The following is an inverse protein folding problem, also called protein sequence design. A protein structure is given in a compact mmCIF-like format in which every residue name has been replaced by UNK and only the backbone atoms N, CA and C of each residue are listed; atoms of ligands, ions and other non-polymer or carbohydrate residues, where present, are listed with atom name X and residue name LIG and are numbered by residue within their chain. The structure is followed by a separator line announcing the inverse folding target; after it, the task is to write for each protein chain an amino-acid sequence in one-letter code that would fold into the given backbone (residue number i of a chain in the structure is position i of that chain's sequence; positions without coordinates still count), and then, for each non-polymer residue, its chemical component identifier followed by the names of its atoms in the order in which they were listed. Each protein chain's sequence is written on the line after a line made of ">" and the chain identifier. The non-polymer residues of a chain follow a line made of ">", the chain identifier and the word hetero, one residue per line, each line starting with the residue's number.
data_IF_082821182962
#
_entry.id   IF_082821182962
#
_cell.length_a   1.000
_cell.length_b   1.000
_cell.length_c   1.000
_cell.angle_alpha   90.00
_cell.angle_beta   90.00
_cell.angle_gamma   90.00
#
_symmetry.space_group_name_H-M   'P 1'
#
loop_
_entity.id
_entity.type
_entity.pdbx_description
1 polymer ?
#
# COMPACT_ATOMS: atom_id res chain seq x y z
N UNK A 1 -14.41 27.90 -0.22
CA UNK A 1 -14.97 26.52 1.46
C UNK A 1 -13.64 25.41 1.08
N UNK A 2 -13.18 25.77 2.35
CA UNK A 2 -11.52 24.94 2.24
C UNK A 2 -11.11 25.40 3.49
N UNK A 3 -12.02 24.38 4.63
CA UNK A 3 -11.30 23.80 5.73
C UNK A 3 -11.81 22.52 6.36
N UNK A 4 -11.36 21.91 6.61
CA UNK A 4 -10.85 20.75 7.18
C UNK A 4 -9.56 20.22 6.88
N UNK A 5 -8.69 20.60 7.72
CA UNK A 5 -7.37 20.43 8.30
C UNK A 5 -7.36 19.52 9.09
N UNK A 6 -8.06 17.95 8.83
CA UNK A 6 -7.87 16.91 9.75
C UNK A 6 -6.60 16.55 9.54
N UNK A 7 -5.45 16.34 11.00
CA UNK A 7 -4.24 16.56 11.05
C UNK A 7 -3.97 15.51 9.87
N UNK A 8 -2.87 15.89 9.18
CA UNK A 8 -2.32 15.28 8.21
C UNK A 8 -1.32 14.49 8.88
N UNK A 9 -1.73 12.78 8.78
CA UNK A 9 -1.31 11.57 9.15
C UNK A 9 -0.14 11.33 8.14
N UNK A 10 1.26 12.03 8.00
CA UNK A 10 2.00 11.65 6.77
C UNK A 10 2.31 10.41 7.24
N UNK A 11 2.28 9.36 7.09
CA UNK A 11 2.83 8.16 7.07
C UNK A 11 4.28 8.33 6.23
N UNK A 12 5.65 7.92 7.32
CA UNK A 12 6.42 8.13 6.91
C UNK A 12 7.22 6.41 7.07
N UNK A 13 7.43 6.19 5.35
CA UNK A 13 7.81 4.69 5.47
C UNK A 13 9.41 4.62 4.55
N UNK A 14 10.14 3.81 5.18
CA UNK A 14 11.87 3.80 4.73
C UNK A 14 11.57 2.40 4.04
N UNK A 15 11.80 2.42 2.50
CA UNK A 15 12.05 1.43 1.49
C UNK A 15 13.27 1.15 1.27
N UNK A 16 13.94 0.09 0.39
CA UNK A 16 14.69 0.24 -0.01
C UNK A 16 15.30 0.94 -1.20
N UNK A 17 16.34 1.57 -1.30
CA UNK A 17 16.72 2.45 -2.53
C UNK A 17 16.58 1.73 -4.12
N UNK A 18 16.77 0.75 -4.16
CA UNK A 18 16.53 -0.08 -5.41
C UNK A 18 14.84 -0.22 -5.77
N UNK A 19 14.14 -0.02 -4.58
CA UNK A 19 12.55 0.13 -5.41
C UNK A 19 12.23 1.75 -5.73
N UNK A 20 13.01 2.61 -5.72
CA UNK A 20 13.00 3.51 -6.07
C UNK A 20 12.55 3.89 -7.12
N UNK A 21 12.64 3.20 -8.06
CA UNK A 21 12.42 3.60 -9.61
C UNK A 21 10.76 2.71 -10.12
N UNK A 22 10.47 2.13 -9.06
CA UNK A 22 9.18 0.98 -9.47
C UNK A 22 8.10 1.93 -8.68
N UNK A 23 8.83 2.60 -7.57
CA UNK A 23 7.33 2.89 -6.81
C UNK A 23 6.48 3.97 -7.13
N UNK A 24 6.58 4.75 -7.97
CA UNK A 24 5.50 5.88 -8.81
C UNK A 24 4.75 4.71 -9.26
N UNK A 25 5.48 4.10 -10.25
CA UNK A 25 4.42 2.53 -11.01
C UNK A 25 3.50 1.84 -9.95
N UNK A 26 3.89 1.93 -8.79
CA UNK A 26 3.32 0.83 -7.76
C UNK A 26 2.16 1.70 -7.50
N UNK A 27 2.39 2.65 -7.02
CA UNK A 27 0.85 3.56 -6.55
C UNK A 27 -0.05 3.77 -7.75
N UNK A 28 0.65 4.43 -8.76
CA UNK A 28 -0.22 4.25 -9.92
C UNK A 28 -1.19 3.08 -10.13
N UNK A 29 -0.52 2.32 -10.24
CA UNK A 29 -1.18 0.59 -10.25
C UNK A 29 -2.43 0.37 -9.17
N UNK A 30 -2.17 0.89 -8.13
CA UNK A 30 -2.77 0.76 -6.87
C UNK A 30 -3.89 1.16 -6.89
N UNK A 31 -3.79 2.82 -7.41
CA UNK A 31 -4.69 3.65 -7.34
C UNK A 31 -5.97 2.79 -8.49
N UNK A 32 -5.67 2.78 -9.70
CA UNK A 32 -5.98 2.26 -10.73
C UNK A 32 -7.07 1.15 -10.06
N UNK A 33 -6.30 0.33 -9.81
CA UNK A 33 -7.10 -1.19 -9.00
C UNK A 33 -8.42 -0.95 -7.91
N UNK A 34 -7.99 0.27 -7.31
CA UNK A 34 -8.69 0.81 -5.84
C UNK A 34 -10.19 1.41 -6.79
N UNK A 35 -10.25 1.72 -8.36
CA UNK A 35 -11.50 2.55 -8.89
C UNK A 35 -12.21 0.84 -9.37
N UNK A 36 -11.27 -0.13 -9.65
CA UNK A 36 -12.19 -1.41 -10.23
C UNK A 36 -12.87 -2.24 -9.09
N UNK A 37 -11.81 -1.91 -7.79
CA UNK A 37 -12.92 -2.53 -6.64
C UNK A 37 -14.35 -2.16 -6.69
N UNK A 38 -14.35 -1.19 -6.73
CA UNK A 38 -15.48 -0.01 -6.67
C UNK A 38 -16.73 -0.43 -7.22
N UNK A 39 -16.53 -0.43 -8.58
CA UNK A 39 -17.44 -1.13 -9.60
C UNK A 39 -17.69 -2.73 -9.03
N UNK A 40 -16.56 -3.63 -8.80
CA UNK A 40 -16.98 -4.74 -8.53
C UNK A 40 -18.01 -5.11 -7.48
N UNK A 41 -18.09 -3.97 -6.19
CA UNK A 41 -18.20 -4.40 -5.10
C UNK A 41 -20.07 -3.60 -6.22
N UNK A 42 -20.29 -2.89 -6.64
CA UNK A 42 -21.26 -2.41 -7.07
C UNK A 42 -22.16 -3.76 -7.82
N UNK A 43 -21.41 -4.69 -8.59
CA UNK A 43 -21.89 -5.64 -9.22
C UNK A 43 -21.88 -7.20 -8.20
N UNK A 44 -21.64 -6.76 -6.90
CA UNK A 44 -21.71 -8.05 -6.15
C UNK A 44 -20.20 -9.29 -6.46
N UNK A 45 -19.25 -8.47 -6.50
CA UNK A 45 -18.31 -9.65 -6.94
C UNK A 45 -17.05 -9.42 -6.29
N UNK A 46 -17.28 -9.89 -5.54
CA UNK A 46 -16.22 -10.55 -4.41
C UNK A 46 -14.98 -10.58 -4.75
N UNK A 47 -14.47 -11.25 -5.69
CA UNK A 47 -13.36 -12.00 -6.51
C UNK A 47 -12.29 -10.35 -6.47
N UNK A 48 -12.94 -9.92 -7.50
CA UNK A 48 -11.72 -8.81 -7.62
C UNK A 48 -11.18 -7.87 -5.95
N UNK A 49 -12.04 -7.77 -5.05
CA UNK A 49 -11.49 -7.16 -3.89
C UNK A 49 -10.60 -8.24 -3.07
N UNK A 50 -11.06 -9.47 -3.58
CA UNK A 50 -9.81 -10.57 -2.84
C UNK A 50 -8.83 -10.78 -3.18
N UNK A 51 -8.91 -10.67 -4.73
CA UNK A 51 -7.24 -11.01 -5.42
C UNK A 51 -6.52 -9.64 -5.19
N UNK A 52 -7.30 -8.41 -4.86
CA UNK A 52 -6.65 -6.96 -4.83
C UNK A 52 -5.63 -7.36 -3.36
N UNK A 53 -7.04 -7.84 -2.53
CA UNK A 53 -6.11 -7.21 -1.02
C UNK A 53 -4.93 -8.60 -0.73
N UNK A 54 -5.19 -10.00 -1.53
CA UNK A 54 -4.13 -10.89 -1.39
C UNK A 54 -2.79 -10.47 -1.91
N UNK A 55 -3.18 -9.17 -3.39
CA UNK A 55 -1.73 -8.99 -4.10
C UNK A 55 -1.40 -7.69 -3.38
N UNK A 56 -1.85 -7.00 -2.84
CA UNK A 56 -1.91 -5.54 -1.27
C UNK A 56 -0.89 -6.24 -0.39
N UNK A 57 -1.16 -7.20 0.62
CA UNK A 57 -0.65 -7.75 1.12
C UNK A 57 1.11 -8.79 0.81
N UNK A 58 0.78 -9.11 -0.56
CA UNK A 58 2.28 -9.64 -0.50
C UNK A 58 3.16 -8.67 -1.37
N UNK A 59 2.59 -7.95 -1.71
CA UNK A 59 3.42 -6.34 -2.43
C UNK A 59 3.94 -5.73 -1.07
N UNK A 60 3.16 -5.36 -0.16
CA UNK A 60 3.01 -4.47 0.51
C UNK A 60 4.41 -4.68 1.66
N UNK A 61 4.17 -6.13 1.91
CA UNK A 61 5.09 -6.96 2.95
C UNK A 61 6.74 -6.83 1.95
N UNK A 62 6.68 -7.27 0.92
CA UNK A 62 8.06 -7.16 0.30
C UNK A 62 8.61 -5.63 -0.12
N UNK A 63 7.53 -4.80 -0.35
CA UNK A 63 8.21 -3.51 -0.43
C UNK A 63 8.25 -2.85 0.86
N UNK A 64 8.05 -3.08 1.93
CA UNK A 64 7.97 -2.33 3.42
C UNK A 64 7.27 -1.82 3.80
N UNK A 65 5.73 -1.76 3.16
CA UNK A 65 4.64 -1.33 3.79
C UNK A 65 3.90 -1.89 4.76
N UNK A 66 3.93 -2.26 5.81
CA UNK A 66 3.37 -2.77 6.60
C UNK A 66 1.90 -2.72 6.94
N UNK A 67 1.12 -1.24 6.76
CA UNK A 67 -0.04 -0.97 6.89
C UNK A 67 -0.70 -1.19 5.55
N UNK A 68 0.32 -1.49 3.91
CA UNK A 68 -0.36 -2.24 3.25
C UNK A 68 -0.60 -3.33 3.50
N UNK A 69 0.24 -4.07 4.39
CA UNK A 69 -0.43 -5.30 4.50
C UNK A 69 -1.37 -5.76 5.04
N UNK A 70 -1.32 -4.48 6.34
CA UNK A 70 -2.79 -5.19 6.92
C UNK A 70 -3.74 -4.83 6.33
N UNK A 71 -4.05 -3.68 5.67
CA UNK A 71 -4.78 -2.98 4.75
C UNK A 71 -5.71 -4.47 3.60
N UNK A 72 -4.82 -5.14 3.09
CA UNK A 72 -4.65 -5.67 2.61
C UNK A 72 -5.10 -7.54 2.58
N UNK A 73 -4.77 -8.31 4.07
CA UNK A 73 -4.92 -8.89 4.31
C UNK A 73 -6.64 -8.56 5.04
N UNK A 74 -6.79 -7.45 5.44
CA UNK A 74 -8.42 -6.96 5.79
C UNK A 74 -9.07 -7.08 4.58
N UNK A 75 -9.20 -6.47 3.37
CA UNK A 75 -9.89 -7.01 2.19
C UNK A 75 -10.06 -7.95 2.14
N UNK A 76 -8.97 -9.20 1.92
CA UNK A 76 -9.15 -9.97 1.22
C UNK A 76 -9.89 -10.83 2.43
N UNK A 77 -10.23 -10.89 3.79
CA UNK A 77 -10.69 -11.35 4.74
C UNK A 77 -12.43 -10.88 4.82
N UNK A 78 -12.57 -9.72 4.29
CA UNK A 78 -14.05 -8.52 4.02
C UNK A 78 -14.40 -9.31 3.23
N UNK A 79 -13.57 -9.43 1.74
CA UNK A 79 -14.60 -10.17 0.80
C UNK A 79 -14.58 -11.45 0.81
N UNK A 80 -13.52 -12.16 1.33
CA UNK A 80 -13.95 -14.16 1.71
C UNK A 80 -14.99 -14.02 2.26
N UNK A 81 -15.64 -13.18 3.41
CA UNK A 81 -16.64 -12.92 4.37
C UNK A 81 -18.17 -12.68 3.45
N UNK A 82 -17.89 -12.08 2.39
CA UNK A 82 -19.10 -11.43 1.81
C UNK A 82 -19.34 -10.05 2.05
N UNK A 83 -18.80 -9.87 2.61
CA UNK A 83 -18.88 -8.15 3.55
C UNK A 83 -17.83 -7.55 2.24
N UNK A 84 -18.68 -6.68 0.87
CA UNK A 84 -18.29 -6.04 0.48
C UNK A 84 -18.08 -4.67 0.63
N UNK A 85 -19.25 -4.12 1.46
CA UNK A 85 -19.08 -2.88 1.30
C UNK A 85 -17.94 -2.82 2.63
N UNK A 86 -17.55 -3.71 3.33
CA UNK A 86 -16.24 -3.16 4.21
C UNK A 86 -14.86 -3.38 3.73
N UNK A 87 -15.18 -4.59 2.57
CA UNK A 87 -13.69 -4.59 1.83
C UNK A 87 -13.78 -3.14 0.96
N UNK A 88 -14.63 -2.61 0.30
CA UNK A 88 -14.60 -1.32 -0.36
C UNK A 88 -13.97 -0.10 0.69
N UNK A 89 -14.56 0.12 2.12
CA UNK A 89 -14.45 1.24 2.78
C UNK A 89 -12.57 0.58 3.00
N UNK A 90 -12.30 -0.67 3.06
CA UNK A 90 -10.84 -0.79 3.53
C UNK A 90 -10.26 -0.24 1.81
N UNK A 91 -10.55 -0.56 1.19
CA UNK A 91 -9.93 -0.30 -0.56
C UNK A 91 -10.00 1.29 -0.32
N UNK A 92 -10.93 2.37 0.56
CA UNK A 92 -10.63 3.37 0.51
C UNK A 92 -9.53 3.81 1.31
N UNK A 93 -9.14 3.02 2.69
CA UNK A 93 -8.55 3.12 3.52
C UNK A 93 -7.06 3.22 2.46
N UNK A 94 -6.74 2.51 2.14
CA UNK A 94 -5.77 2.13 0.94
C UNK A 94 -5.16 3.21 0.39
N UNK A 95 -6.64 3.90 -0.60
CA UNK A 95 -6.43 4.95 -1.39
C UNK A 95 -5.99 6.35 -0.43
N UNK A 96 -6.56 6.23 0.78
CA UNK A 96 -6.15 7.56 1.61
C UNK A 96 -4.56 7.72 2.32
N UNK A 97 -3.81 5.99 2.66
CA UNK A 97 -2.77 5.91 2.95
C UNK A 97 -2.35 6.25 1.60
N UNK A 98 -2.53 5.95 0.44
CA UNK A 98 -1.06 6.36 -0.74
C UNK A 98 -1.30 8.03 -0.88
N UNK A 99 -1.92 8.49 -0.84
CA UNK A 99 -2.54 9.40 -1.06
C UNK A 99 -1.88 10.57 0.25
N UNK A 100 -1.52 9.94 1.44
CA UNK A 100 -0.80 10.72 2.31
C UNK A 100 0.79 10.11 3.19
N UNK A 101 0.86 9.01 2.26
CA UNK A 101 2.35 7.90 2.18
C UNK A 101 3.65 9.19 2.47
N UNK A 102 4.67 9.84 3.16
CA UNK A 102 6.03 10.33 2.14
C UNK A 102 6.59 8.61 2.14
N UNK A 103 6.85 8.45 1.35
CA UNK A 103 8.27 7.37 1.12
C UNK A 103 9.85 8.32 1.19
N UNK A 104 10.52 7.70 1.89
CA UNK A 104 11.76 7.64 2.34
C UNK A 104 12.74 6.45 1.56
N UNK A 105 13.85 6.93 0.96
CA UNK A 105 14.77 5.81 0.60
C UNK A 105 15.86 5.70 1.33
N UNK A 106 16.12 4.68 2.02
CA UNK A 106 16.77 4.90 3.35
C UNK A 106 17.28 3.19 3.31
N UNK A 107 18.42 3.12 2.77
CA UNK A 107 18.98 1.91 3.21
C UNK A 107 19.49 1.27 4.86
N UNK A 108 18.72 0.79 5.46
CA UNK A 108 19.90 0.56 6.51
C UNK A 108 21.03 -0.37 6.34
N UNK A 109 21.83 0.26 5.47
CA UNK A 109 22.91 -0.48 5.13
C UNK A 109 23.87 -0.90 6.33
N UNK A 110 23.60 -2.14 6.99
CA UNK A 110 24.41 -2.83 7.64
C UNK A 110 25.64 -2.50 7.22
N UNK A 111 26.49 -2.11 8.04
CA UNK A 111 27.82 -1.66 7.95
C UNK A 111 28.86 -2.08 7.08
N UNK A 112 29.14 -1.89 5.43
CA UNK A 112 30.47 -2.52 5.19
C UNK A 112 31.30 -0.93 5.44
N UNK A 113 32.04 -0.68 6.13
CA UNK A 113 33.24 -0.41 6.66
C UNK A 113 34.09 -0.40 5.49
N UNK A 114 34.26 0.31 4.30
CA UNK A 114 35.40 0.59 3.51
C UNK A 114 36.61 0.91 4.51
N UNK A 115 36.80 -0.08 5.08
CA UNK A 115 38.29 -0.15 5.50
C UNK A 115 38.80 -1.12 4.57
N UNK A 116 39.55 -0.55 3.42
CA UNK A 116 40.85 0.55 3.66
C UNK A 116 42.46 -0.56 3.12
N UNK A 117 42.26 -0.14 1.50
CA UNK A 117 43.66 -0.94 1.41
C UNK A 117 44.94 -0.64 2.05
N UNK A 118 45.66 -1.90 2.59
CA UNK A 118 46.72 -1.60 3.42
C UNK A 118 48.18 -2.70 2.87
N UNK A 119 49.00 -2.64 2.24
CA UNK A 119 49.78 -3.64 1.48
C UNK A 119 50.31 -4.25 2.51
#
# INVERSE_FOLDING_TARGET
>A
MTSSGDGMKRFTVVVEPELAAIMPRYFELQRAELAVIGQAVAQGDADVPRMFGHRLKGTGASYGFPRLTELGAAIERAALGGDLEGAARLADEVGRFLDNVRVTYGGQGAGETPGGETP
#
